data_IF_994588853606
#
_entry.id   IF_994588853606
#
_cell.length_a   1.000
_cell.length_b   1.000
_cell.length_c   1.000
_cell.angle_alpha   90.00
_cell.angle_beta   90.00
_cell.angle_gamma   90.00
#
_symmetry.space_group_name_H-M   'P 1'
#
loop_
_entity.id
_entity.type
_entity.pdbx_description
1 polymer ?
#
# COMPACT_ATOMS: atom_id res chain seq x y z
N UNK A 1 -4.49 19.39 0.40
CA UNK A 1 -3.92 20.52 -0.65
C UNK A 1 -3.81 20.03 -2.11
N UNK A 2 -3.65 20.26 -3.45
CA UNK A 2 -3.31 19.41 -4.84
C UNK A 2 -2.55 20.33 -4.91
N UNK A 3 -0.74 19.38 -5.22
CA UNK A 3 0.07 19.71 -5.14
C UNK A 3 1.20 20.13 -6.52
N UNK A 4 0.06 18.75 -7.41
CA UNK A 4 0.54 19.09 -9.19
C UNK A 4 -0.81 18.21 -9.33
N UNK A 5 -1.13 18.39 -10.86
CA UNK A 5 -1.77 17.44 -11.59
C UNK A 5 -2.49 16.27 -11.12
N UNK A 6 -3.63 15.70 -10.47
CA UNK A 6 -3.24 14.34 -9.36
C UNK A 6 -2.64 14.09 -8.37
N UNK A 7 -1.83 14.85 -7.96
CA UNK A 7 -1.56 14.83 -6.26
C UNK A 7 -2.35 15.50 -5.01
N UNK A 8 -2.77 14.02 -4.19
CA UNK A 8 -3.43 14.53 -2.96
C UNK A 8 -2.30 14.66 -1.61
N UNK A 9 -2.57 15.94 -1.00
CA UNK A 9 -2.11 15.90 0.59
C UNK A 9 -3.14 15.21 1.68
N UNK A 10 -2.84 14.39 2.00
CA UNK A 10 -3.58 13.88 3.16
C UNK A 10 -3.30 14.19 4.56
N UNK A 11 -3.89 15.42 5.63
CA UNK A 11 -3.50 15.51 6.75
C UNK A 11 -4.52 15.03 7.67
N UNK A 12 -4.03 13.75 8.59
CA UNK A 12 -4.98 13.66 9.54
C UNK A 12 -4.04 13.36 10.69
N UNK A 13 -4.78 13.15 11.80
CA UNK A 13 -4.69 12.71 13.13
C UNK A 13 -4.34 11.36 13.25
N UNK A 14 -4.46 10.06 12.52
CA UNK A 14 -3.96 8.62 12.66
C UNK A 14 -2.80 8.61 11.85
N UNK A 15 -2.31 7.84 12.29
CA UNK A 15 -0.85 7.00 12.17
C UNK A 15 -0.65 6.36 10.30
N UNK A 16 0.18 7.49 10.15
CA UNK A 16 0.58 7.50 8.40
C UNK A 16 0.51 6.00 7.78
N UNK A 17 1.57 5.04 8.36
CA UNK A 17 1.86 3.55 7.80
C UNK A 17 0.38 2.81 7.60
N UNK A 18 -0.64 3.29 8.41
CA UNK A 18 -2.07 2.87 8.50
C UNK A 18 -2.75 3.53 7.38
N UNK A 19 -2.78 4.86 7.48
CA UNK A 19 -2.90 5.43 6.09
C UNK A 19 -2.27 5.03 4.55
N UNK A 20 -1.19 4.41 4.40
CA UNK A 20 -0.62 4.09 3.47
C UNK A 20 -0.94 2.41 3.11
N UNK A 21 -0.91 1.75 4.14
CA UNK A 21 -1.64 0.66 3.87
C UNK A 21 -2.68 -0.15 3.49
N UNK A 22 -3.64 1.06 4.04
CA UNK A 22 -5.22 1.53 3.48
C UNK A 22 -5.01 2.19 1.80
N UNK A 23 -4.88 2.65 1.84
CA UNK A 23 -4.20 3.36 0.41
C UNK A 23 -4.00 2.89 -0.90
N UNK A 24 -3.17 1.41 -0.16
CA UNK A 24 -2.74 0.42 -0.76
C UNK A 24 -3.32 -0.74 -1.12
N UNK A 25 -3.98 -0.97 -0.04
CA UNK A 25 -5.04 -1.92 -0.34
C UNK A 25 -5.90 -1.87 -1.25
N UNK A 26 -6.40 -3.56 -1.76
CA UNK A 26 -7.21 -3.61 -2.87
C UNK A 26 -8.90 -2.63 -2.65
N UNK A 27 -9.06 -2.93 -1.61
CA UNK A 27 -10.54 -2.57 -1.17
C UNK A 27 -10.44 -0.40 -1.56
N UNK A 28 -9.57 0.21 -1.08
CA UNK A 28 -9.28 1.17 -1.46
C UNK A 28 -9.00 1.53 -2.73
N UNK A 29 -8.55 0.90 -3.35
CA UNK A 29 -8.18 0.94 -4.63
C UNK A 29 -9.22 0.49 -5.85
N UNK A 30 -10.21 -0.07 -5.55
CA UNK A 30 -11.53 -0.49 -5.45
C UNK A 30 -12.27 0.73 -6.06
N UNK A 31 -12.21 1.13 -4.52
CA UNK A 31 -13.16 2.54 -4.47
C UNK A 31 -12.61 4.04 -5.42
N UNK A 32 -11.46 3.95 -5.47
CA UNK A 32 -10.46 4.87 -6.18
C UNK A 32 -11.08 4.57 -7.59
N UNK A 33 -11.34 4.10 -8.37
CA UNK A 33 -11.43 3.14 -9.79
C UNK A 33 -13.03 3.66 -9.56
N UNK A 34 -13.85 3.41 -9.07
CA UNK A 34 -15.24 4.23 -8.95
C UNK A 34 -15.39 5.39 -9.28
N UNK A 35 -14.83 6.02 -8.50
CA UNK A 35 -15.17 7.95 -8.49
C UNK A 35 -14.10 8.20 -9.38
N UNK A 36 -13.01 7.44 -9.94
CA UNK A 36 -12.57 8.25 -11.50
C UNK A 36 -12.97 8.21 -12.08
N UNK A 37 -13.27 9.41 -12.92
CA UNK A 37 -14.47 9.84 -13.92
C UNK A 37 -12.94 9.07 -15.31
N UNK A 38 -13.59 8.09 -15.96
CA UNK A 38 -13.23 7.25 -17.17
C UNK A 38 -12.75 8.30 -18.55
N UNK A 39 -12.08 9.39 -18.42
CA UNK A 39 -11.65 10.58 -19.39
C UNK A 39 -10.04 9.81 -20.07
N UNK A 40 -9.52 10.60 -20.77
CA UNK A 40 -8.85 10.54 -21.38
C UNK A 40 -7.48 10.72 -20.44
N UNK A 41 -8.12 11.27 -19.41
CA UNK A 41 -6.91 11.82 -18.46
C UNK A 41 -7.70 11.35 -16.73
N UNK A 42 -8.01 10.29 -16.38
CA UNK A 42 -8.34 10.01 -15.29
C UNK A 42 -7.75 11.13 -14.38
N UNK A 43 -8.63 11.65 -13.55
CA UNK A 43 -8.95 12.61 -12.24
C UNK A 43 -9.46 12.72 -11.14
N UNK A 44 -8.77 12.68 -10.15
CA UNK A 44 -9.53 12.46 -8.99
C UNK A 44 -10.37 14.09 -8.40
N UNK A 45 -11.25 14.04 -8.50
CA UNK A 45 -12.21 15.46 -8.45
C UNK A 45 -12.36 15.16 -6.31
N UNK A 46 -11.78 16.57 -5.84
CA UNK A 46 -12.25 16.24 -4.68
C UNK A 46 -13.81 16.30 -3.76
N UNK A 47 -14.71 16.33 -4.55
CA UNK A 47 -15.84 16.19 -4.00
C UNK A 47 -16.29 14.81 -3.71
N UNK A 48 -15.85 13.95 -4.25
CA UNK A 48 -15.70 12.65 -5.12
C UNK A 48 -15.05 12.13 -3.61
N UNK A 49 -13.65 12.15 -3.40
CA UNK A 49 -12.63 11.86 -2.82
C UNK A 49 -13.12 11.97 -1.48
N UNK A 50 -13.94 13.13 -1.31
CA UNK A 50 -14.75 13.08 0.14
C UNK A 50 -15.61 12.62 0.86
N UNK A 51 -16.25 11.64 -0.44
CA UNK A 51 -16.92 10.77 -0.12
C UNK A 51 -16.75 9.33 0.25
N UNK A 52 -15.60 9.25 0.41
CA UNK A 52 -14.57 7.93 -0.04
C UNK A 52 -15.30 7.81 1.76
N UNK A 53 -15.62 6.64 2.60
CA UNK A 53 -15.39 5.97 3.89
C UNK A 53 -14.09 5.09 3.80
N UNK A 54 -13.76 5.75 5.00
CA UNK A 54 -12.52 4.93 5.56
C UNK A 54 -12.57 3.89 6.70
N UNK A 55 -12.84 2.31 6.90
CA UNK A 55 -12.74 1.85 8.21
C UNK A 55 -11.63 1.74 8.68
N UNK A 56 -11.64 2.89 10.01
CA UNK A 56 -10.31 2.82 10.74
C UNK A 56 -10.90 2.46 11.98
N UNK A 57 -9.81 1.17 12.29
CA UNK A 57 -10.27 0.31 13.35
C UNK A 57 -9.59 1.12 14.84
N UNK A 58 -9.81 0.47 15.98
CA UNK A 58 -9.69 1.21 17.36
C UNK A 58 -7.85 0.82 17.18
N UNK A 59 -7.12 1.58 18.23
CA UNK A 59 -5.47 1.81 17.95
C UNK A 59 -5.37 0.10 18.20
N UNK A 60 -6.01 -0.72 19.77
CA UNK A 60 -5.79 -1.76 19.73
C UNK A 60 -5.91 -2.75 18.10
N UNK A 61 -6.87 -3.00 17.44
CA UNK A 61 -6.73 -3.81 16.49
C UNK A 61 -6.21 -3.53 15.67
N UNK A 62 -5.75 -2.32 15.32
CA UNK A 62 -4.77 -1.62 14.71
C UNK A 62 -3.26 -2.45 14.98
N UNK A 63 -2.76 -2.49 16.45
CA UNK A 63 -1.90 -3.00 16.62
C UNK A 63 -1.86 -4.68 16.50
N UNK A 64 -3.06 -4.79 16.73
CA UNK A 64 -3.13 -6.40 16.13
C UNK A 64 -2.37 -6.99 14.91
N UNK A 65 -3.29 -6.10 14.05
CA UNK A 65 -3.15 -6.26 12.77
C UNK A 65 -1.91 -6.16 12.10
N UNK A 66 -1.13 -4.74 12.68
CA UNK A 66 0.17 -4.63 12.61
C UNK A 66 1.27 -5.74 12.85
N UNK A 67 1.15 -6.48 13.80
CA UNK A 67 2.31 -7.24 14.67
C UNK A 67 2.28 -8.31 13.11
N UNK A 68 0.78 -9.05 13.07
CA UNK A 68 0.03 -10.42 12.20
C UNK A 68 0.91 -10.12 10.86
N UNK A 69 1.17 -8.59 10.47
CA UNK A 69 1.60 -8.17 9.04
C UNK A 69 3.32 -8.13 8.94
N UNK A 70 3.59 -7.43 9.97
CA UNK A 70 4.36 -7.51 10.24
C UNK A 70 6.13 -8.77 10.16
N UNK A 71 5.29 -9.61 10.43
CA UNK A 71 5.82 -11.41 10.73
C UNK A 71 5.35 -11.88 9.56
N UNK A 72 4.63 -11.20 8.76
CA UNK A 72 4.51 -11.75 7.48
C UNK A 72 5.37 -11.35 6.39
N UNK A 73 5.82 -10.21 6.99
CA UNK A 73 6.72 -9.42 5.97
C UNK A 73 8.19 -9.83 6.00
N UNK A 74 8.44 -10.06 7.71
CA UNK A 74 9.76 -10.60 7.88
C UNK A 74 10.47 -12.19 7.15
N UNK A 75 8.82 -13.07 7.23
CA UNK A 75 8.99 -14.27 6.68
C UNK A 75 9.72 -13.73 4.90
N UNK A 76 8.70 -13.45 4.27
CA UNK A 76 9.14 -12.87 2.97
C UNK A 76 10.58 -12.66 2.60
N UNK A 77 11.01 -11.19 3.21
CA UNK A 77 12.01 -10.84 3.37
C UNK A 77 13.41 -12.15 3.90
N UNK A 78 12.99 -12.83 5.07
CA UNK A 78 13.69 -13.66 4.66
C UNK A 78 14.12 -14.68 3.64
N UNK A 79 13.05 -15.15 2.96
CA UNK A 79 13.00 -15.93 2.01
C UNK A 79 13.26 -15.19 0.71
N UNK A 80 12.83 -13.72 0.64
CA UNK A 80 13.92 -13.09 -0.91
C UNK A 80 15.35 -13.17 -0.84
N UNK A 81 16.11 -13.00 0.73
CA UNK A 81 17.28 -12.96 0.94
C UNK A 81 17.69 -14.41 0.48
N UNK A 82 17.46 -15.26 1.08
CA UNK A 82 17.42 -16.78 0.68
C UNK A 82 17.41 -17.30 -0.73
N UNK A 83 16.39 -16.90 -1.55
CA UNK A 83 16.44 -17.05 -3.06
C UNK A 83 17.51 -16.18 -3.48
N UNK A 84 17.77 -15.09 -3.38
CA UNK A 84 18.81 -14.72 -4.03
C UNK A 84 20.12 -14.72 -3.78
N UNK A 85 20.50 -16.02 -2.25
CA UNK A 85 21.59 -16.42 -2.06
C UNK A 85 21.92 -18.02 -3.06
N UNK A 86 20.77 -18.44 -2.86
CA UNK A 86 20.17 -19.68 -3.92
C UNK A 86 21.10 -19.17 -5.48
N UNK A 87 20.43 -18.24 -6.19
CA UNK A 87 20.34 -17.74 -7.06
C UNK A 87 22.30 -17.16 -7.78
N UNK A 88 22.68 -16.51 -6.77
CA UNK A 88 24.12 -17.02 -6.97
C UNK A 88 24.84 -18.07 -6.93
N UNK A 89 24.66 -18.82 -5.63
CA UNK A 89 25.21 -19.80 -5.86
C UNK A 89 25.09 -21.01 -7.25
N UNK A 90 23.87 -21.10 -7.44
CA UNK A 90 23.53 -21.59 -9.07
C UNK A 90 24.58 -20.66 -10.28
N UNK A 91 25.04 -19.43 -10.65
CA UNK A 91 25.44 -19.11 -11.47
C UNK A 91 26.76 -19.42 -11.03
N UNK A 92 27.47 -19.21 -10.17
CA UNK A 92 28.70 -19.80 -9.77
C UNK A 92 29.38 -21.06 -10.16
N UNK A 93 28.39 -22.13 -10.15
CA UNK A 93 28.36 -23.50 -10.62
C UNK A 93 28.09 -23.74 -11.97
N UNK A 94 27.52 -22.82 -12.72
CA UNK A 94 27.09 -23.30 -13.79
C UNK A 94 29.02 -21.97 -15.20
N UNK A 95 29.17 -21.24 -14.33
CA UNK A 95 30.37 -20.53 -14.71
C UNK A 95 31.82 -22.09 -14.29
N UNK A 96 31.73 -22.88 -14.34
CA UNK A 96 32.70 -23.57 -14.15
C UNK A 96 32.38 -24.76 -14.81
#
# INVERSE_FOLDING_TARGET
>A
MILVSNAIFIRSNINNDFIYHWVTSGVCQYSFKNIISTTAQPKFNMTDFKTLMITIYSREEQGKTANVLLNQYEIIEKEEKYLEKLKKLKVGFTYW
#
